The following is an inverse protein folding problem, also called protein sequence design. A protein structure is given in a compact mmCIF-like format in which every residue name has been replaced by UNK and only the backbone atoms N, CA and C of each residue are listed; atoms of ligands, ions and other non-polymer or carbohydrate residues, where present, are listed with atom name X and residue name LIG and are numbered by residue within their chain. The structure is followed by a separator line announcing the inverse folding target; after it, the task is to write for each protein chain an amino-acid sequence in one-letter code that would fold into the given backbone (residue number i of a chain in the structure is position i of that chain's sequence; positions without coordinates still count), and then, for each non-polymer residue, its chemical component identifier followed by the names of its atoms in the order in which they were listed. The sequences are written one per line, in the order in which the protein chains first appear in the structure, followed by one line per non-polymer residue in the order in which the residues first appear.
data_IF_492046828531
#
_entry.id   IF_492046828531
#
_cell.length_a   1.000
_cell.length_b   1.000
_cell.length_c   1.000
_cell.angle_alpha   90.00
_cell.angle_beta   90.00
_cell.angle_gamma   90.00
#
_symmetry.space_group_name_H-M   'P 1'
#
loop_
_entity.id
_entity.type
_entity.pdbx_description
1 polymer ?
#
# COMPACT_ATOMS: atom_id res chain seq x y z
N UNK A 1 4.70 -19.74 7.28
CA UNK A 1 3.22 -20.30 6.93
C UNK A 1 2.31 -19.82 6.53
N UNK A 2 1.09 -20.74 6.80
CA UNK A 2 0.20 -20.18 5.27
C UNK A 2 0.02 -19.80 4.27
N UNK A 3 0.33 -20.49 3.38
CA UNK A 3 0.50 -20.54 2.26
C UNK A 3 -0.95 -20.24 1.06
N UNK A 4 -2.04 -20.80 1.88
CA UNK A 4 -3.68 -20.82 1.29
C UNK A 4 -4.07 -19.58 0.39
N UNK A 5 -3.10 -18.54 0.61
CA UNK A 5 -3.76 -17.10 -1.15
C UNK A 5 -1.93 -16.83 -1.31
N UNK A 6 -1.22 -17.94 -1.82
CA UNK A 6 0.18 -17.78 -2.20
C UNK A 6 -0.46 -18.28 -3.92
N UNK A 7 0.59 -17.66 -4.38
CA UNK A 7 0.24 -17.82 -6.07
C UNK A 7 1.61 -17.70 -6.70
N UNK A 8 2.02 -17.95 -7.59
CA UNK A 8 2.99 -17.80 -8.69
C UNK A 8 2.39 -17.27 -9.86
N UNK A 9 2.89 -15.80 -9.71
CA UNK A 9 2.46 -14.52 -10.76
C UNK A 9 3.09 -14.82 -12.27
N UNK A 10 1.83 -14.85 -12.86
CA UNK A 10 2.90 -15.07 -14.81
C UNK A 10 2.43 -13.65 -15.22
N UNK A 11 3.58 -12.93 -16.32
CA UNK A 11 3.25 -11.87 -16.62
C UNK A 11 1.95 -12.00 -17.23
N UNK A 12 0.81 -11.02 -17.57
CA UNK A 12 -0.33 -11.48 -18.81
C UNK A 12 -1.24 -12.06 -18.07
N UNK A 13 -1.80 -12.63 -16.79
CA UNK A 13 -2.20 -12.89 -16.54
C UNK A 13 -2.99 -12.83 -15.23
N UNK A 14 -4.51 -12.36 -15.45
CA UNK A 14 -4.73 -11.63 -14.38
C UNK A 14 -5.22 -12.48 -13.50
N UNK A 15 -5.43 -11.63 -12.08
CA UNK A 15 -5.15 -12.23 -10.59
C UNK A 15 -6.56 -11.65 -9.57
N UNK A 16 -6.92 -12.19 -8.74
CA UNK A 16 -7.60 -11.87 -8.01
C UNK A 16 -7.08 -10.49 -6.78
N UNK A 17 -8.27 -9.74 -7.15
CA UNK A 17 -7.35 -8.67 -6.69
C UNK A 17 -7.62 -8.10 -5.07
N UNK A 18 -9.10 -8.52 -4.58
CA UNK A 18 -9.26 -9.37 -3.25
C UNK A 18 -8.81 -9.72 -2.42
N UNK A 19 -7.45 -9.79 -2.27
CA UNK A 19 -6.52 -10.30 -1.60
C UNK A 19 -5.46 -10.10 -0.49
N UNK A 20 -5.39 -10.84 0.49
CA UNK A 20 -4.33 -10.24 1.92
C UNK A 20 -5.53 -9.75 3.03
N UNK A 21 -4.59 -9.54 4.03
CA UNK A 21 -5.53 -9.21 5.11
C UNK A 21 -5.63 -7.48 5.15
N UNK A 22 -7.05 -6.97 5.47
CA UNK A 22 -7.40 -5.55 5.01
C UNK A 22 -6.52 -4.75 5.44
N UNK A 23 -5.68 -4.48 7.02
CA UNK A 23 -4.87 -3.56 6.99
C UNK A 23 -3.15 -3.38 6.69
N UNK A 24 -2.91 -4.61 5.83
CA UNK A 24 -1.61 -5.05 4.90
C UNK A 24 -1.91 -5.09 3.39
N UNK A 25 -2.97 -4.92 2.84
CA UNK A 25 -3.57 -4.66 1.22
C UNK A 25 -3.07 -3.02 0.86
N UNK A 26 -2.03 -3.78 0.25
CA UNK A 26 -1.51 -2.92 -1.05
C UNK A 26 -3.20 -2.55 -1.80
N UNK A 27 -2.36 -0.76 -1.82
CA UNK A 27 -3.89 0.34 -2.42
C UNK A 27 -3.95 -0.44 -4.18
N UNK A 28 -2.90 -0.69 -4.90
CA UNK A 28 -3.23 -1.52 -6.14
C UNK A 28 -4.36 -2.51 -5.94
N UNK A 29 -4.09 -3.17 -4.83
CA UNK A 29 -5.39 -4.26 -4.81
C UNK A 29 -6.78 -3.89 -4.52
N UNK A 30 -6.47 -2.28 -3.55
CA UNK A 30 -7.78 -2.09 -3.22
C UNK A 30 -8.29 -0.85 -4.03
N UNK A 31 -7.54 -0.76 -5.21
CA UNK A 31 -7.97 -0.35 -6.67
C UNK A 31 -8.45 -1.10 -7.45
N UNK A 32 -8.41 -2.10 -7.35
CA UNK A 32 -8.85 -3.58 -7.83
C UNK A 32 -7.67 -3.62 -8.86
N UNK A 33 -6.45 -3.39 -8.78
CA UNK A 33 -5.59 -4.20 -9.77
C UNK A 33 -5.62 -5.71 -9.96
N UNK A 34 -5.84 -6.45 -11.47
CA UNK A 34 -5.31 -7.62 -11.52
C UNK A 34 -4.54 -8.16 -12.09
N UNK A 35 -3.24 -7.47 -12.60
CA UNK A 35 -1.43 -7.02 -12.87
C UNK A 35 -0.88 -6.87 -12.29
N UNK A 36 -0.84 -7.57 -10.67
CA UNK A 36 0.36 -7.31 -9.83
C UNK A 36 1.39 -7.92 -9.93
N UNK A 37 2.48 -7.40 -8.81
CA UNK A 37 3.91 -8.10 -8.93
C UNK A 37 3.86 -8.90 -7.16
N UNK A 38 4.72 -9.34 -6.74
CA UNK A 38 5.07 -9.47 -5.71
C UNK A 38 5.23 -8.29 -4.56
N UNK A 39 5.55 -7.13 -5.15
CA UNK A 39 5.70 -6.01 -4.58
C UNK A 39 4.26 -5.35 -3.51
N UNK A 40 3.84 -6.21 -3.68
CA UNK A 40 2.62 -5.87 -2.48
C UNK A 40 2.78 -6.65 -1.38
N UNK A 41 3.86 -7.73 -1.36
CA UNK A 41 4.47 -8.62 -0.02
C UNK A 41 4.92 -7.57 0.34
N UNK A 42 5.70 -6.59 0.27
CA UNK A 42 6.69 -5.34 0.37
C UNK A 42 5.86 -4.60 1.08
N UNK A 43 4.70 -4.00 1.06
CA UNK A 43 3.65 -3.09 1.22
C UNK A 43 3.22 -3.89 2.78
N UNK A 44 3.10 -5.09 2.35
CA UNK A 44 2.23 -5.71 3.77
C UNK A 44 3.35 -5.74 4.94
N UNK A 45 4.85 -6.21 4.42
CA UNK A 45 5.90 -6.49 5.07
C UNK A 45 6.42 -5.00 6.07
N UNK A 46 6.22 -3.75 5.28
CA UNK A 46 6.10 -2.08 6.07
C UNK A 46 4.92 -2.58 6.82
N UNK A 47 3.87 -2.43 6.67
CA UNK A 47 2.70 -2.41 7.25
C UNK A 47 2.80 -2.87 8.66
N UNK A 48 3.59 -4.45 8.66
CA UNK A 48 3.72 -4.91 9.63
C UNK A 48 5.05 -4.55 10.52
N UNK A 49 5.99 -3.82 9.94
CA UNK A 49 6.76 -3.00 10.34
C UNK A 49 6.18 -1.79 11.49
N UNK A 50 5.81 -1.53 10.63
CA UNK A 50 5.20 0.11 11.28
C UNK A 50 4.26 0.03 12.54
N UNK A 51 3.42 -1.60 12.41
CA UNK A 51 2.68 -1.48 14.01
C UNK A 51 3.34 -2.57 14.68
N UNK A 52 4.38 -2.69 14.28
CA UNK A 52 5.15 -3.29 15.34
C UNK A 52 6.01 -2.25 16.07
N UNK A 53 6.35 -1.13 15.72
CA UNK A 53 6.48 -0.04 16.48
C UNK A 53 5.60 0.75 17.09
N UNK A 54 4.60 1.22 16.24
CA UNK A 54 3.29 1.63 16.71
C UNK A 54 2.76 0.99 18.04
N UNK A 55 2.80 -0.55 18.00
CA UNK A 55 1.52 -1.02 19.19
C UNK A 55 0.24 -1.08 18.90
N UNK A 56 -0.11 -1.03 17.44
CA UNK A 56 -1.27 -1.01 16.70
C UNK A 56 -0.97 -0.55 15.08
N UNK A 57 -2.26 -1.31 14.44
CA UNK A 57 -2.20 -1.36 12.83
C UNK A 57 -2.20 0.29 12.07
N UNK A 58 -1.04 0.43 11.17
CA UNK A 58 -0.81 1.98 10.34
C UNK A 58 -1.84 2.33 10.03
N UNK A 59 -2.92 1.54 9.17
CA UNK A 59 -4.19 1.34 8.35
C UNK A 59 -4.93 0.81 8.76
N UNK A 60 -5.55 1.49 9.94
CA UNK A 60 -7.26 0.88 10.48
C UNK A 60 -8.04 1.10 9.76
N UNK A 61 -8.54 0.81 8.16
CA UNK A 61 -9.80 0.72 7.47
C UNK A 61 -11.06 -0.05 8.00
N UNK A 62 -12.19 0.27 7.81
CA UNK A 62 -13.27 -0.49 8.37
C UNK A 62 -13.60 -1.37 6.93
N UNK A 63 -14.11 -0.84 5.78
CA UNK A 63 -14.12 -1.01 4.85
C UNK A 63 -12.55 -1.09 4.07
N UNK A 64 -12.96 -1.58 2.44
CA UNK A 64 -11.80 -1.04 1.27
C UNK A 64 -11.67 0.37 1.06
N UNK A 65 -12.89 1.21 1.30
CA UNK A 65 -12.59 2.58 0.93
C UNK A 65 -12.37 3.22 2.03
N UNK A 66 -12.54 2.77 3.20
CA UNK A 66 -11.95 3.49 4.45
C UNK A 66 -10.43 2.89 4.84
N UNK A 67 -10.15 1.99 4.73
CA UNK A 67 -8.42 1.66 4.21
C UNK A 67 -7.95 2.47 3.40
N UNK A 68 -8.50 2.67 1.73
CA UNK A 68 -8.05 3.68 1.38
C UNK A 68 -7.61 5.14 1.77
N UNK A 69 -8.49 5.29 2.46
CA UNK A 69 -8.90 7.08 3.28
C UNK A 69 -7.41 6.61 4.05
N UNK A 70 -6.98 5.78 4.94
CA UNK A 70 -6.18 5.67 6.12
C UNK A 70 -5.26 5.95 5.45
N UNK A 71 -4.70 5.09 4.25
CA UNK A 71 -3.40 5.31 3.49
C UNK A 71 -3.27 6.57 2.74
N UNK A 72 -4.20 6.95 2.40
CA UNK A 72 -4.18 8.67 2.01
C UNK A 72 -3.87 9.71 3.05
N UNK A 73 -4.44 9.82 4.65
CA UNK A 73 -3.93 10.12 5.21
C UNK A 73 -2.74 10.52 5.70
N UNK A 74 -1.86 9.55 5.51
CA UNK A 74 -0.25 8.78 5.71
C UNK A 74 0.40 9.70 4.82
N UNK A 75 -0.32 9.03 3.42
CA UNK A 75 1.12 8.99 2.14
C UNK A 75 0.68 10.57 1.04
N UNK A 76 -0.70 10.93 1.73
CA UNK A 76 -0.96 11.94 0.70
C UNK A 76 -2.11 11.56 -0.52
N UNK A 77 -2.97 12.46 -1.22
CA UNK A 77 -3.69 12.23 -2.25
C UNK A 77 -2.74 11.88 -3.18
N UNK A 78 -3.04 10.36 -4.18
CA UNK A 78 -2.36 9.99 -5.12
C UNK A 78 -2.32 11.28 -6.52
N UNK A 79 -1.24 11.29 -6.97
CA UNK A 79 -1.03 11.95 -8.22
C UNK A 79 -2.17 10.93 -9.60
N UNK A 80 -2.26 11.58 -10.67
CA UNK A 80 -2.88 11.02 -11.61
C UNK A 80 -1.55 9.74 -12.27
N UNK A 81 -0.73 10.04 -12.28
CA UNK A 81 0.31 9.18 -12.58
C UNK A 81 0.40 8.10 -11.76
N UNK A 82 0.04 8.04 -10.53
CA UNK A 82 0.10 6.87 -9.72
C UNK A 82 -0.60 6.27 -9.80
N UNK A 83 -1.88 7.03 -9.46
CA UNK A 83 -3.25 5.99 -9.95
C UNK A 83 -3.19 5.44 -11.11
N UNK A 84 -2.57 5.71 -12.16
CA UNK A 84 -2.96 5.20 -13.53
C UNK A 84 -1.81 4.00 -13.51
N UNK A 85 -0.64 4.41 -12.62
CA UNK A 85 0.29 3.21 -12.29
C UNK A 85 0.15 2.01 -11.42
N UNK A 86 -1.09 2.20 -10.84
CA UNK A 86 -1.94 1.01 -9.89
C UNK A 86 -2.50 0.23 -10.45
N UNK A 87 -3.36 1.49 -11.16
CA UNK A 87 -4.71 0.62 -12.17
C UNK A 87 -5.19 1.78 -13.12
N UNK A 88 -4.83 1.07 -14.59
CA UNK A 88 -4.88 1.80 -15.58
C UNK A 88 -6.95 2.14 -15.71
N UNK A 89 -7.32 1.18 -15.13
CA UNK A 89 -8.50 1.04 -15.86
C UNK A 89 -9.28 2.27 -14.56
N UNK A 90 -8.81 2.24 -13.78
CA UNK A 90 -9.62 2.94 -12.70
C UNK A 90 -9.72 4.69 -12.80
N UNK A 91 -11.21 4.70 -12.90
CA UNK A 91 -12.15 6.08 -13.66
C UNK A 91 -12.65 6.89 -12.44
N UNK A 92 -12.88 6.00 -11.50
CA UNK A 92 -13.96 6.32 -10.46
C UNK A 92 -14.22 7.28 -9.15
N UNK A 93 -13.06 7.64 -8.59
CA UNK A 93 -12.73 8.45 -7.34
C UNK A 93 -12.08 9.76 -7.02
N UNK A 94 -12.69 11.05 -7.55
CA UNK A 94 -11.53 11.77 -7.14
C UNK A 94 -11.55 11.97 -5.84
N UNK A 95 -10.55 12.35 -5.67
CA UNK A 95 -10.39 12.21 -3.85
C UNK A 95 -9.99 13.80 -3.24
N UNK A 96 -10.15 14.23 -2.37
CA UNK A 96 -10.13 15.08 -1.74
C UNK A 96 -8.30 15.53 -1.61
N UNK A 97 -7.88 16.65 -2.25
CA UNK A 97 -6.60 17.10 -2.08
C UNK A 97 -5.92 17.19 -0.93
N UNK A 98 -4.96 16.30 0.36
CA UNK A 98 -4.72 15.78 1.17
C UNK A 98 -3.03 15.91 1.29
N UNK A 99 -2.45 16.50 1.73
CA UNK A 99 -0.48 16.67 2.07
C UNK A 99 -0.35 15.66 2.72
N UNK A 100 0.62 14.57 1.91
CA UNK A 100 1.27 14.03 3.31
C UNK A 100 1.81 14.23 4.69
N UNK A 101 1.55 13.41 5.51
CA UNK A 101 2.29 13.39 6.69
C UNK A 101 3.83 12.98 6.58
N UNK A 102 4.46 13.93 7.38
CA UNK A 102 6.18 13.68 7.57
C UNK A 102 6.18 12.20 8.08
N UNK A 103 6.91 11.33 7.98
CA UNK A 103 6.91 10.11 8.48
C UNK A 103 7.05 9.99 10.32
N UNK A 104 8.60 10.94 10.21
CA UNK A 104 8.91 11.65 11.57
C UNK A 104 7.85 11.71 12.72
N UNK A 105 6.26 12.20 12.02
CA UNK A 105 5.16 12.46 12.83
C UNK A 105 4.39 11.68 13.11
N UNK A 106 4.32 10.26 12.23
CA UNK A 106 3.52 9.08 12.55
C UNK A 106 3.76 7.66 13.39
N UNK A 107 5.53 8.19 13.56
CA UNK A 107 6.28 7.25 14.56
C UNK A 107 6.50 8.02 15.90
N UNK A 108 6.57 7.55 16.91
CA UNK A 108 7.60 7.70 18.59
C UNK A 108 8.74 8.36 18.23
N UNK A 109 8.65 9.35 18.86
CA UNK A 109 9.86 10.29 18.50
C UNK A 109 11.26 9.50 18.88
N UNK A 110 11.09 8.60 19.55
CA UNK A 110 12.37 7.27 19.49
C UNK A 110 12.58 5.98 18.89
N UNK A 111 11.97 6.38 18.07
CA UNK A 111 12.04 5.44 16.20
C UNK A 111 13.06 5.19 15.91
N UNK A 112 13.84 4.46 15.77
CA UNK A 112 15.07 4.22 14.47
C UNK A 112 14.91 5.13 13.14
N UNK A 113 16.00 5.68 12.95
CA UNK A 113 15.47 6.40 11.96
C UNK A 113 15.95 5.37 10.33
N UNK A 114 16.14 4.27 10.59
CA UNK A 114 16.56 3.05 9.71
C UNK A 114 15.21 2.60 9.49
N UNK A 115 14.39 2.55 10.90
CA UNK A 115 12.96 1.39 10.26
C UNK A 115 12.12 2.41 10.09
N UNK A 116 12.29 3.71 10.04
CA UNK A 116 11.42 5.19 9.66
C UNK A 116 11.51 4.94 7.94
N UNK A 117 12.95 4.77 7.41
CA UNK A 117 13.58 4.89 6.47
C UNK A 117 12.66 3.58 5.41
N UNK A 118 13.19 2.53 5.81
CA UNK A 118 12.42 1.58 6.02
C UNK A 118 10.57 1.21 4.76
N UNK A 119 10.24 1.65 6.11
CA UNK A 119 8.40 1.74 5.89
C UNK A 119 8.26 2.62 5.22
N UNK A 120 9.11 4.18 4.92
CA UNK A 120 8.49 4.98 3.90
C UNK A 120 9.53 4.62 2.41
N UNK A 121 10.16 3.76 2.16
CA UNK A 121 10.52 2.71 1.06
C UNK A 121 9.43 1.73 0.43
N UNK A 122 8.86 1.58 1.60
CA UNK A 122 7.55 0.19 1.13
C UNK A 122 6.42 1.47 0.39
N UNK A 123 6.87 1.19 -0.69
CA UNK A 123 5.61 2.05 -1.85
C UNK A 123 5.20 1.49 -3.10
N UNK A 124 3.49 1.68 -2.94
CA UNK A 124 3.15 1.11 -3.98
C UNK A 124 3.94 0.86 -5.28
N UNK A 125 3.28 -0.39 -6.27
CA UNK A 125 4.19 -0.84 -7.21
C UNK A 125 4.15 0.47 -8.53
N UNK A 126 3.11 1.41 -8.36
CA UNK A 126 2.76 2.63 -9.43
C UNK A 126 4.10 3.69 -9.58
N UNK A 127 4.97 3.37 -8.26
CA UNK A 127 6.39 4.12 -7.82
C UNK A 127 7.49 3.55 -8.79
N UNK A 128 7.42 2.16 -9.04
CA UNK A 128 8.61 2.07 -9.45
C UNK A 128 8.35 0.78 -10.49
N UNK A 129 7.74 1.54 -11.71
CA UNK A 129 7.77 0.42 -12.74
C UNK A 129 8.66 1.59 -14.16
N UNK A 130 9.67 1.86 -13.75
CA UNK A 130 10.95 1.86 -14.72
C UNK A 130 12.26 0.99 -14.81
N UNK A 131 12.22 -0.01 -15.09
CA UNK A 131 13.25 -0.82 -15.34
C UNK A 131 13.63 -2.16 -14.49
N UNK A 132 13.06 -3.25 -15.17
CA UNK A 132 13.17 -4.20 -15.50
C UNK A 132 13.31 -4.61 -17.21
#
# INVERSE_FOLDING_TARGET
CDFGSAKRLIPGESNVSYICSRYYRAPELIFGATEYTCVIDTWSAGCVLAETILGSPLFPGESGVDQLVEVIKILGTPTKEQLLAMNPNYTEFKFPHIKAHTWQKVFRSKTAPDAIEFVSTTRPSGSQQRNV
#
